data_IF_948757942673
#
_entry.id   IF_948757942673
#
_cell.length_a   1.000
_cell.length_b   1.000
_cell.length_c   1.000
_cell.angle_alpha   90.00
_cell.angle_beta   90.00
_cell.angle_gamma   90.00
#
_symmetry.space_group_name_H-M   'P 1'
#
loop_
_entity.id
_entity.type
_entity.pdbx_description
1 polymer ?
#
# COMPACT_ATOMS: atom_id res chain seq x y z
N UNK A 1 -11.77 -17.14 1.77
CA UNK A 1 -11.59 -16.89 3.47
C UNK A 1 -10.69 -15.28 3.11
N UNK A 2 -11.88 -14.54 4.20
CA UNK A 2 -11.08 -13.33 4.14
C UNK A 2 -10.77 -12.47 5.76
N UNK A 3 -10.01 -11.58 5.66
CA UNK A 3 -9.89 -10.89 7.55
C UNK A 3 -11.02 -10.16 7.70
N UNK A 4 -12.58 -10.41 7.41
CA UNK A 4 -13.49 -9.75 7.83
C UNK A 4 -14.03 -9.86 9.01
N UNK A 5 -13.70 -10.81 9.87
CA UNK A 5 -14.26 -10.88 11.21
C UNK A 5 -12.70 -11.59 12.58
N UNK A 6 -11.73 -11.06 11.93
CA UNK A 6 -11.24 -11.37 12.67
C UNK A 6 -10.58 -10.52 13.77
N UNK A 7 -10.69 -11.28 14.86
CA UNK A 7 -9.72 -10.22 16.15
C UNK A 7 -8.49 -10.45 17.26
N UNK A 8 -7.78 -11.82 16.55
CA UNK A 8 -6.97 -12.25 17.29
C UNK A 8 -5.20 -12.09 16.03
N UNK A 9 -4.09 -12.20 16.79
CA UNK A 9 -3.05 -11.76 15.85
C UNK A 9 -2.74 -13.67 15.63
N UNK A 10 -2.92 -14.54 16.22
CA UNK A 10 -2.85 -16.09 15.29
C UNK A 10 -3.70 -15.97 14.29
N UNK A 11 -5.36 -15.51 14.27
CA UNK A 11 -6.23 -15.88 12.87
C UNK A 11 -5.23 -15.28 12.14
N UNK A 12 -5.04 -13.78 12.16
CA UNK A 12 -4.19 -12.56 11.15
C UNK A 12 -3.30 -13.84 10.76
N UNK A 13 -2.01 -14.11 11.56
CA UNK A 13 -1.25 -14.89 11.16
C UNK A 13 -1.60 -16.40 9.88
N UNK A 14 -2.65 -16.80 10.46
CA UNK A 14 -2.83 -18.24 9.86
C UNK A 14 -3.25 -17.71 8.36
N UNK A 15 -4.22 -16.65 8.33
CA UNK A 15 -5.00 -15.95 6.98
C UNK A 15 -4.14 -15.94 6.37
N UNK A 16 -3.17 -15.03 6.60
CA UNK A 16 -1.83 -14.58 6.00
C UNK A 16 -1.34 -15.55 5.05
N UNK A 17 -0.95 -16.58 5.97
CA UNK A 17 -0.33 -18.00 5.32
C UNK A 17 -1.46 -18.70 4.34
N UNK A 18 -2.30 -18.89 4.87
CA UNK A 18 -3.57 -19.27 3.84
C UNK A 18 -3.38 -18.63 2.15
N UNK A 19 -3.79 -17.42 2.47
CA UNK A 19 -3.96 -16.46 1.23
C UNK A 19 -2.48 -16.63 0.40
N UNK A 20 -1.46 -16.65 1.03
CA UNK A 20 -0.05 -16.69 0.61
C UNK A 20 -0.11 -17.72 -0.05
N UNK A 21 -0.08 -19.29 0.09
CA UNK A 21 -0.29 -20.62 -0.23
C UNK A 21 -1.26 -20.58 -1.07
N UNK A 22 -1.94 -19.93 -1.68
CA UNK A 22 -3.35 -19.27 -2.80
C UNK A 22 -2.85 -18.52 -3.78
N UNK A 23 -1.82 -17.98 -3.36
CA UNK A 23 -1.37 -16.81 -3.86
C UNK A 23 -0.11 -17.22 -4.92
N UNK A 24 0.36 -17.95 -4.00
CA UNK A 24 1.86 -18.47 -4.72
C UNK A 24 1.53 -20.08 -5.63
N UNK A 25 0.22 -20.86 -5.60
CA UNK A 25 -0.11 -21.58 -6.14
C UNK A 25 -0.40 -21.52 -7.87
N UNK A 26 -1.32 -19.33 -7.68
CA UNK A 26 -2.01 -19.01 -8.94
C UNK A 26 -0.87 -18.21 -9.35
N UNK A 27 0.28 -17.62 -8.58
CA UNK A 27 0.99 -16.22 -9.00
C UNK A 27 1.70 -17.26 -10.19
N UNK A 28 1.78 -16.73 -11.50
CA UNK A 28 2.43 -16.89 -12.92
C UNK A 28 2.06 -18.09 -13.40
N UNK A 29 0.86 -18.43 -12.93
CA UNK A 29 0.46 -19.95 -13.86
C UNK A 29 -0.26 -19.00 -15.02
N UNK A 30 -1.01 -20.19 -16.11
CA UNK A 30 -1.79 -19.98 -17.47
C UNK A 30 -2.60 -18.58 -17.46
N UNK A 31 -3.43 -18.77 -16.42
CA UNK A 31 -4.34 -17.99 -16.00
C UNK A 31 -4.01 -16.43 -15.70
N UNK A 32 -3.04 -16.42 -14.87
CA UNK A 32 -2.75 -15.45 -13.86
C UNK A 32 -2.03 -15.01 -14.88
N UNK A 33 -1.08 -15.24 -15.80
CA UNK A 33 -0.65 -14.81 -17.50
C UNK A 33 -1.35 -14.34 -18.27
N UNK A 34 -2.14 -14.73 -18.68
CA UNK A 34 -3.20 -14.65 -19.44
C UNK A 34 -4.44 -13.10 -18.81
N UNK A 35 -4.47 -12.72 -17.80
CA UNK A 35 -4.92 -11.96 -17.08
C UNK A 35 -4.35 -10.66 -16.64
N UNK A 36 -2.56 -11.26 -17.03
CA UNK A 36 -1.58 -9.97 -16.62
C UNK A 36 -1.67 -9.79 -18.30
N UNK A 37 -1.80 -10.23 -19.20
CA UNK A 37 -1.08 -9.79 -20.64
C UNK A 37 -2.49 -8.84 -20.68
N UNK A 38 -4.09 -9.71 -20.71
CA UNK A 38 -5.20 -8.47 -20.70
C UNK A 38 -4.76 -6.74 -19.76
N UNK A 39 -4.50 -7.26 -18.86
CA UNK A 39 -4.12 -5.74 -18.23
C UNK A 39 -3.37 -5.01 -18.62
N UNK A 40 -1.96 -5.46 -18.96
CA UNK A 40 -1.33 -4.80 -19.91
C UNK A 40 -1.23 -4.37 -21.35
N UNK A 41 -1.93 -5.21 -21.91
CA UNK A 41 -2.36 -4.88 -23.33
C UNK A 41 -2.85 -3.33 -23.66
N UNK A 42 -4.30 -3.28 -22.24
CA UNK A 42 -5.35 -1.95 -22.47
C UNK A 42 -4.29 -1.00 -21.79
N UNK A 43 -3.06 -1.04 -20.95
CA UNK A 43 -2.21 -0.21 -20.80
C UNK A 43 -1.52 0.48 -21.42
N UNK A 44 -1.08 -0.59 -22.63
CA UNK A 44 0.27 -0.24 -23.36
C UNK A 44 -0.51 0.24 -24.97
N UNK A 45 -1.30 -0.22 -24.89
CA UNK A 45 -2.16 0.78 -26.14
C UNK A 45 -2.64 2.14 -25.81
N UNK A 46 -2.67 2.79 -24.91
CA UNK A 46 -2.62 3.92 -24.43
C UNK A 46 -1.86 4.67 -24.06
N UNK A 47 -0.13 3.99 -24.31
CA UNK A 47 1.29 4.23 -23.83
C UNK A 47 2.03 4.07 -25.58
N UNK A 48 1.09 4.96 -26.63
CA UNK A 48 2.37 5.04 -27.61
C UNK A 48 3.83 5.83 -27.13
N UNK A 49 4.69 4.92 -27.66
CA UNK A 49 6.11 5.29 -27.92
C UNK A 49 6.89 4.48 -26.72
N UNK A 50 7.01 2.87 -26.72
CA UNK A 50 7.92 2.55 -25.92
C UNK A 50 8.78 1.85 -27.01
N UNK A 51 9.33 2.47 -28.59
CA UNK A 51 10.62 2.81 -29.12
C UNK A 51 10.80 1.05 -29.57
N UNK A 52 10.27 -0.06 -29.28
CA UNK A 52 10.50 -1.50 -29.26
C UNK A 52 9.80 -2.11 -30.77
N UNK A 53 10.14 -2.39 -31.79
CA UNK A 53 9.78 -3.10 -33.34
C UNK A 53 8.70 -4.01 -32.69
N UNK A 54 8.83 -4.29 -31.51
CA UNK A 54 7.42 -5.50 -31.60
C UNK A 54 6.73 -5.41 -29.93
N UNK A 55 5.91 -4.52 -29.99
CA UNK A 55 4.82 -4.66 -28.59
C UNK A 55 4.43 -5.68 -28.14
N UNK A 56 3.91 -6.93 -28.60
CA UNK A 56 3.64 -7.38 -28.26
C UNK A 56 4.76 -8.89 -27.27
N UNK A 57 6.30 -8.58 -28.03
CA UNK A 57 6.95 -8.67 -27.56
C UNK A 57 7.34 -8.24 -26.27
N UNK A 58 7.46 -7.07 -26.20
CA UNK A 58 7.25 -6.16 -25.28
C UNK A 58 6.02 -6.06 -23.75
N UNK A 59 5.29 -6.40 -24.27
CA UNK A 59 4.49 -7.21 -22.97
C UNK A 59 4.56 -8.00 -22.47
N UNK A 60 5.08 -9.09 -23.20
CA UNK A 60 5.45 -10.48 -23.04
C UNK A 60 6.49 -10.02 -21.63
N UNK A 61 7.71 -9.87 -21.94
CA UNK A 61 9.13 -9.39 -21.21
C UNK A 61 8.07 -9.34 -20.05
N UNK A 62 7.58 -8.24 -20.05
CA UNK A 62 6.74 -7.29 -18.60
C UNK A 62 6.31 -8.22 -18.10
N UNK A 63 4.86 -9.08 -18.53
CA UNK A 63 4.15 -10.06 -17.79
C UNK A 63 5.00 -10.69 -17.02
N UNK A 64 5.96 -11.46 -17.46
CA UNK A 64 7.52 -12.29 -17.55
C UNK A 64 8.25 -11.97 -15.94
N UNK A 65 8.07 -10.55 -16.50
CA UNK A 65 8.80 -9.98 -15.01
C UNK A 65 8.60 -9.82 -13.68
N UNK A 66 6.99 -9.61 -14.26
CA UNK A 66 5.91 -9.03 -13.24
C UNK A 66 5.60 -10.14 -12.39
N UNK A 67 5.13 -11.52 -13.50
CA UNK A 67 4.63 -12.62 -12.81
C UNK A 67 6.10 -13.43 -12.01
N UNK A 68 7.29 -13.46 -12.15
CA UNK A 68 8.31 -13.47 -11.45
C UNK A 68 8.43 -13.07 -10.10
N UNK A 69 8.28 -11.77 -10.52
CA UNK A 69 8.84 -11.19 -9.29
C UNK A 69 7.21 -10.78 -8.05
N UNK A 70 6.06 -10.91 -8.21
CA UNK A 70 5.05 -11.53 -7.94
C UNK A 70 5.28 -12.84 -6.87
N UNK A 71 5.25 -13.80 -7.55
CA UNK A 71 5.77 -15.45 -7.50
C UNK A 71 6.61 -15.01 -6.05
N UNK A 72 7.89 -14.59 -6.30
CA UNK A 72 9.03 -14.47 -5.42
C UNK A 72 8.35 -13.71 -3.77
N UNK A 73 7.78 -12.17 -3.88
CA UNK A 73 6.91 -11.55 -2.75
C UNK A 73 5.95 -13.30 -2.20
N UNK A 74 4.93 -13.42 -2.68
CA UNK A 74 4.34 -14.46 -2.53
C UNK A 74 4.89 -15.91 -1.74
N UNK A 75 5.70 -16.14 -2.08
CA UNK A 75 6.58 -17.37 -1.94
C UNK A 75 7.74 -17.19 -0.83
N UNK A 76 8.34 -16.29 -0.90
CA UNK A 76 9.65 -16.01 0.06
C UNK A 76 9.59 -14.50 0.86
N UNK A 77 8.69 -13.53 0.38
CA UNK A 77 8.85 -12.32 0.93
C UNK A 77 8.36 -12.11 2.39
N UNK A 78 8.75 -11.25 3.30
CA UNK A 78 8.22 -11.98 4.39
C UNK A 78 6.61 -10.81 4.56
N UNK A 79 5.95 -11.60 5.54
CA UNK A 79 4.98 -11.04 5.66
C UNK A 79 4.32 -10.09 6.65
N UNK A 80 3.62 -9.11 6.32
CA UNK A 80 3.36 -8.08 7.26
C UNK A 80 1.46 -7.68 7.39
N UNK A 81 1.08 -7.67 8.27
CA UNK A 81 -0.50 -7.89 8.06
C UNK A 81 -0.97 -6.28 9.07
N UNK A 82 -1.61 -5.50 8.26
CA UNK A 82 -1.55 -4.59 8.80
C UNK A 82 -3.06 -4.36 9.67
N UNK A 83 -3.29 -4.04 10.98
CA UNK A 83 -4.04 -3.87 11.62
C UNK A 83 -4.93 -2.66 11.30
N UNK A 84 -6.54 -3.07 11.53
CA UNK A 84 -7.70 -2.02 11.22
C UNK A 84 -7.08 -1.01 11.95
N UNK A 85 -6.89 -0.68 13.13
CA UNK A 85 -6.90 1.07 13.51
C UNK A 85 -5.65 1.27 13.19
N UNK A 86 -4.81 0.42 12.33
CA UNK A 86 -3.73 1.54 11.24
C UNK A 86 -4.39 1.58 10.42
N UNK A 87 -5.03 1.06 9.55
CA UNK A 87 -5.30 1.45 7.77
C UNK A 87 -5.54 2.93 7.55
N UNK A 88 -6.71 3.57 8.83
CA UNK A 88 -6.56 4.91 8.55
C UNK A 88 -5.63 6.06 8.75
N UNK A 89 -4.30 5.06 9.55
CA UNK A 89 -3.32 6.17 9.81
C UNK A 89 -1.94 6.50 8.54
N UNK A 90 -1.93 5.01 7.49
CA UNK A 90 -1.36 4.49 6.75
C UNK A 90 -1.90 4.99 5.29
N UNK A 91 -3.34 5.35 4.85
CA UNK A 91 -4.08 5.47 4.27
C UNK A 91 -4.18 7.55 3.84
N UNK A 92 -3.97 8.20 5.35
CA UNK A 92 -4.08 9.26 5.48
C UNK A 92 -2.60 10.04 4.89
N UNK A 93 -1.15 8.93 5.89
CA UNK A 93 -0.17 9.84 5.64
C UNK A 93 -0.09 8.79 4.05
N UNK A 94 -0.29 8.02 3.15
CA UNK A 94 -0.15 7.75 1.94
C UNK A 94 -0.47 9.08 1.09
N UNK A 95 -1.92 9.81 1.29
CA UNK A 95 -2.45 10.34 0.93
C UNK A 95 -1.72 12.10 0.89
N UNK A 96 -1.70 12.36 2.21
CA UNK A 96 -0.41 13.15 2.26
C UNK A 96 0.88 12.91 1.31
N UNK A 97 1.37 12.51 1.02
CA UNK A 97 2.95 12.06 0.53
C UNK A 97 2.97 12.30 -0.85
N UNK A 98 3.92 13.12 -1.30
CA UNK A 98 4.82 13.41 -2.01
C UNK A 98 6.53 13.06 -2.05
N UNK A 99 6.61 11.64 -2.47
CA UNK A 99 8.20 11.38 -3.19
C UNK A 99 9.31 11.75 -4.29
N UNK A 100 8.62 12.96 -5.14
CA UNK A 100 9.06 13.72 -5.84
C UNK A 100 10.44 14.37 -5.42
N UNK A 101 11.31 14.26 -6.26
CA UNK A 101 12.49 14.29 -6.01
C UNK A 101 13.65 13.45 -4.64
N UNK A 102 12.91 12.96 -3.40
CA UNK A 102 13.48 12.25 -2.56
C UNK A 102 14.25 10.88 -2.89
N UNK A 103 15.81 10.61 -2.27
CA UNK A 103 16.36 10.16 -2.61
C UNK A 103 16.52 8.62 -1.85
N UNK A 104 16.09 7.74 -2.22
CA UNK A 104 15.23 6.37 -1.69
C UNK A 104 16.67 5.79 -1.35
N UNK A 105 16.97 4.87 -0.41
CA UNK A 105 18.43 4.27 0.14
C UNK A 105 17.42 2.75 0.05
N UNK A 106 18.25 2.08 -0.47
CA UNK A 106 17.78 0.51 -0.06
C UNK A 106 17.62 -0.08 1.09
N UNK A 107 17.82 0.71 2.51
CA UNK A 107 17.10 0.01 3.82
C UNK A 107 16.04 0.92 4.10
N UNK A 108 15.52 1.98 2.94
CA UNK A 108 13.92 2.32 3.17
C UNK A 108 13.05 1.50 3.06
N UNK A 109 13.02 -0.15 2.82
CA UNK A 109 12.09 -0.89 3.18
C UNK A 109 12.47 -2.06 4.63
N UNK A 110 11.67 -2.54 5.01
CA UNK A 110 12.26 -3.31 5.99
C UNK A 110 12.55 -4.69 5.54
N UNK A 111 12.73 -4.98 4.13
CA UNK A 111 13.39 -6.28 3.39
C UNK A 111 13.08 -6.18 2.44
N UNK A 112 14.18 -7.04 1.49
CA UNK A 112 14.10 -7.04 -0.16
C UNK A 112 12.70 -7.64 -0.63
N UNK A 113 12.12 -8.80 -0.19
CA UNK A 113 10.74 -8.97 -0.75
C UNK A 113 10.02 -9.19 0.62
N UNK A 114 8.85 -8.42 0.38
CA UNK A 114 7.29 -8.65 0.97
C UNK A 114 5.87 -8.90 0.84
N UNK A 115 5.41 -8.71 1.36
CA UNK A 115 3.88 -8.94 0.86
C UNK A 115 2.96 -8.20 2.52
N UNK A 116 2.41 -7.05 1.97
CA UNK A 116 0.98 -5.93 2.96
C UNK A 116 -0.09 -6.85 2.58
N UNK A 117 -0.61 -7.43 3.81
CA UNK A 117 -2.23 -7.50 3.94
C UNK A 117 -2.76 -6.30 4.49
N UNK A 118 -3.51 -5.72 3.86
CA UNK A 118 -4.71 -4.82 4.41
C UNK A 118 -5.84 -5.45 4.61
N UNK A 119 -6.79 -5.81 5.51
CA UNK A 119 -7.96 -6.66 6.30
C UNK A 119 -8.76 -5.66 6.01
N UNK A 120 -8.73 -4.31 5.87
CA UNK A 120 -9.32 -3.33 5.41
C UNK A 120 -8.95 -2.76 4.21
N UNK A 121 -9.14 -3.23 3.31
CA UNK A 121 -9.24 -2.48 1.98
C UNK A 121 -8.72 -0.72 1.76
N UNK A 122 -7.50 -0.56 1.41
CA UNK A 122 -7.76 0.90 1.02
C UNK A 122 -8.35 1.26 -0.03
N UNK A 123 -9.39 2.02 -0.52
CA UNK A 123 -9.69 2.09 -1.93
C UNK A 123 -8.80 3.17 -2.52
N UNK A 124 -8.96 3.22 -3.77
CA UNK A 124 -8.57 4.47 -4.41
C UNK A 124 -9.36 4.83 -5.72
N UNK A 125 -9.25 6.39 -6.25
CA UNK A 125 -9.98 6.59 -7.44
C UNK A 125 -9.46 6.96 -8.45
N UNK A 126 -9.00 6.10 -9.41
CA UNK A 126 -7.94 6.72 -10.45
C UNK A 126 -8.87 7.82 -11.06
N UNK A 127 -7.79 8.74 -12.27
CA UNK A 127 -8.33 9.98 -12.94
C UNK A 127 -9.59 9.91 -13.76
N UNK A 128 -9.92 8.44 -14.09
CA UNK A 128 -11.13 7.92 -14.90
C UNK A 128 -12.48 7.80 -14.27
N UNK A 129 -12.26 8.07 -12.78
CA UNK A 129 -13.44 7.73 -11.82
C UNK A 129 -13.42 6.24 -11.33
N UNK A 130 -12.85 5.44 -11.94
CA UNK A 130 -12.86 4.27 -11.63
C UNK A 130 -12.00 3.53 -10.36
N UNK A 131 -13.12 3.06 -9.28
CA UNK A 131 -12.60 2.94 -8.32
C UNK A 131 -11.91 1.60 -7.75
N UNK A 132 -10.89 1.41 -7.21
CA UNK A 132 -10.25 -0.13 -6.98
C UNK A 132 -9.96 -0.10 -5.85
N UNK A 133 -10.06 -1.54 -4.87
CA UNK A 133 -9.68 -1.85 -3.43
C UNK A 133 -8.70 -1.84 -3.69
N UNK A 134 -7.43 -2.08 -2.78
CA UNK A 134 -6.02 -2.55 -2.84
C UNK A 134 -6.51 -3.27 -1.53
N UNK A 135 -6.43 -4.43 -1.18
CA UNK A 135 -6.18 -5.70 0.32
C UNK A 135 -4.99 -6.44 -0.01
N UNK A 136 -3.93 -5.97 -0.62
CA UNK A 136 -2.76 -6.73 -0.74
C UNK A 136 -1.35 -5.50 -1.07
N UNK A 137 -0.30 -5.59 -0.83
CA UNK A 137 0.39 -4.71 -1.75
C UNK A 137 1.56 -5.81 -1.66
N UNK A 138 2.47 -6.16 -2.79
CA UNK A 138 4.05 -6.67 -2.77
C UNK A 138 4.75 -5.61 -3.25
N UNK A 139 5.84 -6.29 -2.62
CA UNK A 139 7.33 -5.61 -3.09
C UNK A 139 8.62 -6.27 -3.71
N UNK A 140 9.47 -5.89 -4.71
CA UNK A 140 10.82 -6.97 -4.39
C UNK A 140 12.02 -5.94 -5.15
N UNK A 141 12.43 -5.93 -4.57
CA UNK A 141 14.00 -5.27 -4.90
C UNK A 141 14.03 -5.97 -6.34
N UNK A 142 14.34 -5.10 -7.28
CA UNK A 142 14.81 -5.67 -8.61
C UNK A 142 16.08 -4.73 -9.17
N UNK A 143 17.09 -5.36 -10.00
CA UNK A 143 18.22 -4.81 -10.87
C UNK A 143 17.86 -4.87 -11.99
N UNK A 144 18.49 -3.93 -12.94
CA UNK A 144 18.31 -4.03 -14.02
C UNK A 144 19.34 -3.80 -14.13
N UNK A 145 19.26 -4.28 -15.95
CA UNK A 145 21.15 -5.11 -16.73
C UNK A 145 22.20 -3.72 -16.56
N UNK A 146 21.77 -2.48 -17.07
CA UNK A 146 22.14 -1.04 -16.96
C UNK A 146 23.09 -0.68 -14.94
N UNK A 147 22.58 -1.46 -14.10
CA UNK A 147 23.12 -1.07 -12.70
C UNK A 147 22.59 -0.83 -12.01
N UNK A 148 20.95 0.00 -12.56
CA UNK A 148 20.17 0.76 -11.88
C UNK A 148 19.13 -0.47 -10.81
N UNK A 149 18.80 -0.16 -9.88
CA UNK A 149 17.82 -0.65 -8.93
C UNK A 149 16.91 -0.02 -8.66
N UNK A 150 15.32 -0.82 -8.19
CA UNK A 150 14.54 -0.21 -7.58
C UNK A 150 13.65 -1.38 -7.47
N UNK A 151 12.34 -1.14 -6.47
CA UNK A 151 11.45 -1.62 -6.18
C UNK A 151 10.32 -1.45 -6.83
N UNK A 152 10.16 -2.85 -7.70
CA UNK A 152 8.85 -3.40 -8.37
C UNK A 152 7.58 -3.49 -7.11
N UNK A 153 6.74 -2.69 -7.32
CA UNK A 153 5.01 -2.62 -6.06
C UNK A 153 3.97 -2.85 -6.88
N UNK A 154 3.42 -4.02 -6.77
CA UNK A 154 2.06 -4.62 -6.74
C UNK A 154 0.83 -4.70 -5.87
N UNK A 155 0.21 -3.55 -6.53
CA UNK A 155 -0.99 -3.98 -5.42
C UNK A 155 -1.93 -4.45 -5.88
N UNK A 156 -3.02 -5.76 -5.20
CA UNK A 156 -3.60 -6.51 -5.59
C UNK A 156 -5.21 -6.10 -4.55
N UNK A 157 -6.30 -6.29 -5.47
CA UNK A 157 -7.76 -6.31 -5.40
C UNK A 157 -8.35 -7.77 -4.38
N UNK A 158 -9.13 -7.70 -3.14
CA UNK A 158 -9.84 -8.60 -3.39
C UNK A 158 -10.39 -8.96 -4.51
N UNK A 159 -10.55 -10.33 -4.70
CA UNK A 159 -11.74 -10.90 -5.90
C UNK A 159 -13.03 -10.79 -5.21
N UNK A 160 -13.06 -11.04 -4.10
CA UNK A 160 -14.69 -11.33 -3.29
C UNK A 160 -15.09 -10.09 -2.81
N UNK A 161 -14.41 -9.11 -2.53
CA UNK A 161 -14.52 -7.68 -2.19
C UNK A 161 -16.07 -7.47 -2.48
N UNK A 162 -17.22 -7.20 -1.74
CA UNK A 162 -18.48 -7.11 -2.10
C UNK A 162 -17.99 -4.98 -2.02
N UNK A 163 -17.67 -4.45 -1.72
CA UNK A 163 -17.56 -3.07 -1.67
C UNK A 163 -17.32 -2.36 -2.89
N UNK A 164 -16.15 -2.98 -3.33
CA UNK A 164 -15.40 -2.99 -4.71
C UNK A 164 -16.13 -3.18 -6.09
N UNK A 165 -16.38 -2.09 -6.49
CA UNK A 165 -17.64 -2.31 -8.24
C UNK A 165 -16.33 -3.08 -9.10
N UNK A 166 -15.39 -2.85 -9.35
CA UNK A 166 -14.91 -4.02 -10.32
C UNK A 166 -14.57 -5.32 -10.01
N UNK A 167 -14.65 -5.56 -8.38
CA UNK A 167 -14.50 -7.03 -8.15
C UNK A 167 -16.20 -7.49 -8.14
N UNK A 168 -17.00 -7.09 -8.25
CA UNK A 168 -18.71 -7.21 -8.11
C UNK A 168 -18.98 -7.25 -9.70
N UNK A 169 -18.37 -6.49 -10.72
CA UNK A 169 -18.56 -6.60 -12.05
C UNK A 169 -17.52 -7.98 -12.57
N UNK A 170 -16.46 -8.05 -12.09
CA UNK A 170 -16.00 -9.34 -12.33
C UNK A 170 -16.22 -10.24 -11.81
N UNK A 171 -16.38 -10.61 -10.87
CA UNK A 171 -17.52 -11.78 -10.27
C UNK A 171 -18.23 -12.33 -10.72
N UNK A 172 -19.53 -10.69 -11.42
CA UNK A 172 -20.08 -11.37 -12.58
C UNK A 172 -20.10 -12.31 -13.62
N UNK A 173 -18.95 -11.84 -14.44
CA UNK A 173 -17.99 -12.36 -15.84
C UNK A 173 -17.51 -13.83 -15.05
N UNK A 174 -16.82 -14.02 -14.06
CA UNK A 174 -16.25 -15.05 -13.71
C UNK A 174 -17.22 -16.35 -13.11
N UNK A 175 -18.48 -15.74 -12.77
CA UNK A 175 -19.61 -16.87 -12.56
C UNK A 175 -20.40 -17.20 -13.77
N UNK A 176 -19.91 -17.32 -14.77
CA UNK A 176 -20.22 -17.71 -15.98
C UNK A 176 -19.20 -18.63 -16.85
N UNK A 177 -17.58 -18.18 -16.34
CA UNK A 177 -16.76 -18.91 -16.05
C UNK A 177 -16.13 -19.86 -15.33
N UNK A 178 -16.16 -20.53 -14.75
CA UNK A 178 -15.74 -21.63 -13.50
C UNK A 178 -14.40 -21.85 -13.57
N UNK A 179 -14.03 -22.44 -14.80
CA UNK A 179 -12.58 -22.51 -14.68
C UNK A 179 -11.57 -21.81 -14.89
N UNK A 180 -12.03 -20.29 -15.43
CA UNK A 180 -11.16 -19.08 -15.20
C UNK A 180 -11.15 -18.82 -13.83
N UNK A 181 -11.96 -18.88 -12.84
CA UNK A 181 -12.54 -18.61 -11.52
C UNK A 181 -11.35 -19.74 -10.60
N UNK A 182 -11.32 -20.54 -10.55
CA UNK A 182 -10.10 -21.54 -9.83
C UNK A 182 -8.98 -21.18 -10.57
N UNK A 183 -8.70 -21.32 -11.83
CA UNK A 183 -7.14 -20.47 -12.19
C UNK A 183 -6.46 -19.56 -11.45
N UNK A 184 -7.85 -18.24 -10.81
CA UNK A 184 -6.79 -17.06 -10.29
C UNK A 184 -7.27 -16.96 -8.67
N UNK A 185 -6.25 -16.04 -8.27
CA UNK A 185 -5.87 -16.27 -6.88
C UNK A 185 -7.11 -15.15 -6.34
N UNK A 186 -6.77 -15.27 -4.88
CA UNK A 186 -8.26 -14.50 -4.23
C UNK A 186 -7.97 -12.54 -4.19
N UNK A 187 -7.08 -13.05 -4.88
CA UNK A 187 -6.57 -11.30 -5.39
C UNK A 187 -6.25 -11.04 -6.02
N UNK A 188 -6.37 -10.15 -7.46
CA UNK A 188 -5.93 -9.97 -8.88
C UNK A 188 -4.68 -8.86 -8.29
N UNK A 189 -4.25 -8.60 -9.27
CA UNK A 189 -2.87 -7.12 -9.37
C UNK A 189 -3.63 -5.95 -10.14
N UNK A 190 -4.04 -5.14 -9.57
CA UNK A 190 -4.88 -3.95 -10.13
C UNK A 190 -3.97 -2.89 -10.13
N UNK A 191 -2.63 -2.70 -9.84
CA UNK A 191 -1.62 -1.52 -10.24
C UNK A 191 -0.39 -2.26 -9.56
N UNK A 192 0.70 -1.23 -10.76
CA UNK A 192 2.00 -1.62 -10.61
C UNK A 192 2.59 -0.14 -10.00
N UNK A 193 3.80 0.10 -9.67
CA UNK A 193 4.80 1.23 -9.02
C UNK A 193 5.66 0.79 -9.39
N UNK A 194 6.63 1.66 -9.66
CA UNK A 194 8.27 1.67 -9.55
C UNK A 194 8.94 2.90 -8.40
N UNK A 195 9.58 2.23 -7.32
CA UNK A 195 10.54 3.47 -6.61
C UNK A 195 12.17 3.21 -6.55
N UNK A 196 12.15 4.21 -7.50
CA UNK A 196 13.78 3.78 -7.42
C UNK A 196 14.81 3.92 -6.14
N UNK A 197 15.81 3.14 -6.16
CA UNK A 197 16.91 3.08 -5.43
C UNK A 197 17.97 3.99 -5.76
N UNK A 198 18.49 4.49 -4.93
CA UNK A 198 19.59 5.41 -4.78
C UNK A 198 19.66 6.39 -6.02
N UNK A 199 18.21 6.56 -6.76
CA UNK A 199 18.20 7.66 -7.12
C UNK A 199 16.83 8.49 -6.99
N UNK A 200 16.90 9.61 -7.33
CA UNK A 200 15.71 11.28 -7.12
C UNK A 200 14.53 10.20 -7.78
N UNK A 201 13.09 9.77 -7.13
CA UNK A 201 12.00 9.20 -7.33
C UNK A 201 11.83 10.67 -8.65
N UNK A 202 11.52 10.53 -9.74
CA UNK A 202 10.96 11.20 -10.71
C UNK A 202 9.33 11.44 -10.46
N UNK A 203 9.31 12.91 -10.73
CA UNK A 203 8.17 13.52 -10.96
C UNK A 203 7.50 12.78 -11.75
N UNK A 204 5.93 12.41 -11.13
CA UNK A 204 4.94 11.55 -11.83
C UNK A 204 4.65 12.75 -13.39
N UNK A 205 4.68 11.73 -14.52
CA UNK A 205 3.72 12.13 -15.87
C UNK A 205 2.78 13.16 -15.62
N UNK A 206 2.92 14.42 -16.73
CA UNK A 206 1.67 14.93 -16.20
C UNK A 206 0.50 13.97 -16.76
N UNK A 207 -0.63 14.25 -16.44
CA UNK A 207 -1.97 13.65 -16.37
C UNK A 207 -2.40 13.21 -18.17
N UNK A 208 -2.94 11.96 -18.51
CA UNK A 208 -2.86 12.62 -20.00
C UNK A 208 -4.08 13.00 -20.14
N UNK A 209 -4.71 13.82 -21.15
CA UNK A 209 -6.14 14.76 -20.66
C UNK A 209 -6.97 13.87 -21.15
N UNK A 210 -8.19 13.50 -20.19
CA UNK A 210 -8.91 12.14 -19.83
C UNK A 210 -10.26 13.10 -20.87
N UNK A 211 -10.63 12.17 -21.71
CA UNK A 211 -12.05 12.30 -22.27
C UNK A 211 -13.19 12.38 -21.39
N UNK A 212 -13.91 13.40 -21.37
CA UNK A 212 -15.10 13.26 -20.90
C UNK A 212 -16.31 12.36 -20.83
N UNK A 213 -15.90 11.60 -22.05
CA UNK A 213 -16.51 10.11 -22.41
C UNK A 213 -15.97 8.99 -21.66
N UNK A 214 -14.84 9.15 -21.43
CA UNK A 214 -13.78 8.10 -20.54
C UNK A 214 -13.99 7.89 -19.01
N UNK A 215 -15.10 9.10 -18.46
CA UNK A 215 -15.31 9.39 -17.00
C UNK A 215 -16.42 8.44 -16.76
N UNK A 216 -15.70 6.97 -16.14
CA UNK A 216 -16.43 6.48 -15.30
C UNK A 216 -16.62 6.28 -13.95
N UNK A 217 -17.15 8.04 -13.08
CA UNK A 217 -17.57 7.96 -12.22
C UNK A 217 -18.29 6.50 -10.73
N UNK A 218 -17.41 6.35 -10.66
CA UNK A 218 -18.18 5.10 -9.54
C UNK A 218 -18.22 5.37 -8.52
N UNK A 219 -19.36 4.98 -7.79
CA UNK A 219 -19.44 5.24 -6.41
C UNK A 219 -18.47 4.98 -5.46
N UNK A 220 -17.71 5.49 -4.29
CA UNK A 220 -17.36 4.90 -3.26
C UNK A 220 -17.60 4.07 -2.42
N UNK A 221 -17.21 3.51 -1.37
CA UNK A 221 -17.60 2.62 -0.08
C UNK A 221 -17.85 3.38 0.51
N UNK A 222 -19.23 3.53 1.32
CA UNK A 222 -19.42 4.39 2.80
C UNK A 222 -18.80 3.80 3.45
N UNK A 223 -17.61 4.66 4.51
CA UNK A 223 -17.25 4.13 5.33
C UNK A 223 -16.02 3.98 5.33
N UNK A 224 -15.30 3.91 3.96
CA UNK A 224 -14.04 3.10 3.74
C UNK A 224 -13.05 4.24 3.20
N UNK A 225 -11.78 4.26 3.53
CA UNK A 225 -10.82 5.48 3.10
C UNK A 225 -10.89 5.28 1.48
N UNK A 226 -11.30 6.03 0.91
CA UNK A 226 -10.98 6.54 -0.38
C UNK A 226 -9.73 7.75 -1.07
N UNK A 227 -8.75 7.01 -1.35
CA UNK A 227 -7.69 7.70 -2.12
C UNK A 227 -8.31 8.51 -3.27
N UNK A 228 -7.96 9.52 -3.66
CA UNK A 228 -8.09 9.99 -4.58
C UNK A 228 -6.90 10.58 -5.72
N UNK A 229 -6.34 9.75 -6.58
CA UNK A 229 -5.27 9.21 -7.69
C UNK A 229 -5.65 11.11 -8.38
N UNK A 230 -5.09 12.56 -7.87
CA UNK A 230 -4.59 13.58 -8.72
C UNK A 230 -4.16 13.16 -9.74
N UNK A 231 -3.32 12.37 -10.25
CA UNK A 231 -2.17 11.89 -10.89
C UNK A 231 -1.02 13.04 -10.98
N UNK A 232 -1.04 13.85 -9.70
CA UNK A 232 0.24 14.88 -9.75
C UNK A 232 1.01 14.90 -8.09
N UNK A 233 0.89 13.58 -7.84
CA UNK A 233 1.19 12.87 -6.79
C UNK A 233 2.55 11.99 -7.01
N UNK A 234 2.58 10.93 -6.11
CA UNK A 234 3.18 9.69 -5.95
C UNK A 234 2.04 8.80 -6.29
N UNK A 235 2.58 8.10 -7.33
CA UNK A 235 1.43 6.67 -7.15
C UNK A 235 0.96 6.14 -6.21
N UNK A 236 -0.28 5.89 -5.92
CA UNK A 236 -0.72 6.04 -4.69
C UNK A 236 -0.36 4.40 -3.78
N UNK A 237 -0.48 3.50 -4.66
CA UNK A 237 0.16 2.23 -4.67
C UNK A 237 2.09 2.45 -3.71
N UNK A 238 2.64 3.16 -4.13
CA UNK A 238 4.12 3.24 -3.89
C UNK A 238 4.06 3.97 -2.78
N UNK A 239 3.27 5.38 -2.53
CA UNK A 239 2.64 6.09 -1.52
C UNK A 239 2.40 5.35 -0.20
N UNK A 240 1.34 4.43 -0.09
CA UNK A 240 0.76 3.47 0.91
C UNK A 240 1.83 2.90 1.23
N UNK A 241 2.75 2.32 0.60
CA UNK A 241 3.53 1.19 1.01
C UNK A 241 4.66 2.27 1.64
N UNK A 242 5.58 2.83 0.90
CA UNK A 242 6.42 4.00 1.51
C UNK A 242 5.92 4.45 2.80
N UNK A 243 4.70 5.09 3.33
CA UNK A 243 4.17 5.20 4.23
C UNK A 243 3.60 4.12 5.29
N UNK A 244 3.58 3.11 5.10
CA UNK A 244 3.68 1.76 5.32
C UNK A 244 5.30 1.52 6.55
N UNK A 245 5.77 1.26 5.62
CA UNK A 245 7.33 1.00 5.66
C UNK A 245 8.25 1.86 6.97
N UNK A 246 7.68 3.74 7.02
CA UNK A 246 8.09 4.90 7.46
C UNK A 246 7.25 4.33 8.71
N UNK A 247 5.91 4.07 9.02
CA UNK A 247 5.09 4.50 10.12
C UNK A 247 5.65 2.58 10.71
N UNK A 248 5.82 1.56 10.33
CA UNK A 248 5.73 0.54 11.11
C UNK A 248 7.37 0.56 11.59
N UNK A 249 8.17 1.59 11.34
CA UNK A 249 9.84 1.74 12.07
C UNK A 249 9.55 2.40 12.49
N UNK A 250 7.99 3.24 13.54
CA UNK A 250 8.60 4.38 14.01
C UNK A 250 7.95 3.99 15.39
N UNK A 251 8.23 4.45 16.95
CA UNK A 251 7.91 3.98 17.76
C UNK A 251 6.46 4.18 18.37
N UNK A 252 5.73 4.78 17.50
CA UNK A 252 4.27 4.77 17.84
C UNK A 252 3.77 2.94 17.39
N UNK A 253 4.38 2.46 16.97
CA UNK A 253 4.09 1.07 16.18
C UNK A 253 4.66 -0.27 17.32
N UNK A 254 3.78 -1.53 17.03
CA UNK A 254 4.34 -2.73 17.48
C UNK A 254 4.34 -3.59 16.36
N UNK A 255 4.99 -4.28 15.95
CA UNK A 255 5.14 -5.48 15.02
C UNK A 255 5.52 -6.97 15.46
N UNK A 256 4.68 -7.61 16.55
CA UNK A 256 4.99 -8.66 16.92
C UNK A 256 5.25 -9.54 15.56
N UNK A 257 6.20 -10.51 15.67
CA UNK A 257 6.36 -11.62 14.83
C UNK A 257 5.38 -12.80 15.68
N UNK A 258 4.11 -13.19 14.90
CA UNK A 258 2.94 -14.02 15.69
C UNK A 258 3.65 -15.22 14.40
N UNK A 259 3.52 -16.26 15.58
CA UNK A 259 3.77 -17.65 15.17
C UNK A 259 2.77 -18.13 14.20
N UNK A 260 2.35 -18.72 13.40
CA UNK A 260 0.97 -19.12 12.97
C UNK A 260 1.11 -20.73 13.59
N UNK A 261 -0.27 -20.92 13.77
CA UNK A 261 -0.72 -22.36 14.64
C UNK A 261 0.03 -23.29 13.72
N UNK A 262 0.00 -24.32 14.46
CA UNK A 262 0.89 -25.59 14.07
C UNK A 262 0.27 -26.44 12.89
N UNK A 263 -1.21 -26.35 12.10
CA UNK A 263 -1.74 -26.35 11.24
C UNK A 263 -1.18 -25.66 10.13
N UNK A 264 -1.46 -24.62 10.24
CA UNK A 264 -1.02 -23.35 9.31
C UNK A 264 0.70 -23.38 9.41
N UNK A 265 1.52 -23.02 10.24
CA UNK A 265 2.68 -23.94 9.89
C UNK A 265 2.95 -25.13 9.27
N UNK A 266 2.43 -25.98 9.37
CA UNK A 266 2.78 -27.62 8.40
C UNK A 266 2.58 -27.00 6.61
N UNK A 267 1.27 -26.68 6.77
CA UNK A 267 0.92 -26.59 5.30
C UNK A 267 2.12 -25.25 4.79
N UNK A 268 1.97 -24.24 5.23
CA UNK A 268 3.20 -23.02 4.88
C UNK A 268 4.66 -24.50 4.32
N UNK A 269 5.14 -25.13 5.35
CA UNK A 269 6.17 -25.66 5.37
C UNK A 269 6.22 -26.60 4.06
N UNK A 270 5.02 -27.36 4.09
CA UNK A 270 4.05 -28.15 2.36
C UNK A 270 4.48 -27.07 1.35
N UNK A 271 4.30 -26.14 1.51
CA UNK A 271 4.25 -25.28 -0.12
C UNK A 271 5.46 -24.46 -0.43
N UNK A 272 6.16 -24.52 0.56
CA UNK A 272 7.97 -24.02 0.69
C UNK A 272 7.93 -22.53 0.93
N UNK A 273 6.87 -22.09 1.92
CA UNK A 273 6.41 -20.34 1.96
C UNK A 273 6.94 -19.87 3.26
N UNK A 274 7.66 -18.81 3.60
CA UNK A 274 7.97 -18.08 4.68
C UNK A 274 6.55 -17.71 5.14
N UNK A 275 6.24 -18.00 6.40
CA UNK A 275 5.39 -17.88 7.31
C UNK A 275 5.12 -17.47 8.66
N UNK A 276 6.63 -16.99 9.07
CA UNK A 276 6.31 -15.94 9.81
C UNK A 276 5.78 -14.53 9.45
N UNK A 277 4.48 -13.97 10.42
CA UNK A 277 3.80 -12.94 10.06
C UNK A 277 4.15 -11.65 11.14
N UNK A 278 4.05 -10.58 10.83
CA UNK A 278 4.32 -9.67 11.72
C UNK A 278 3.09 -8.84 11.46
N UNK A 279 2.48 -8.34 12.62
CA UNK A 279 0.96 -8.09 12.44
C UNK A 279 1.48 -6.56 13.15
N UNK A 280 1.26 -5.56 11.97
CA UNK A 280 1.81 -4.10 12.74
C UNK A 280 0.34 -3.06 13.06
N UNK A 281 0.42 -2.71 14.73
CA UNK A 281 -0.37 -1.74 15.28
C UNK A 281 -0.15 -1.22 16.15
N UNK A 282 -1.05 -0.30 16.27
CA UNK A 282 -0.32 1.24 17.15
C UNK A 282 -0.04 0.36 18.89
N UNK A 283 0.85 0.55 18.95
CA UNK A 283 1.63 0.96 20.93
C UNK A 283 0.60 1.40 21.13
N UNK A 284 0.00 0.86 22.46
CA UNK A 284 -0.73 1.50 23.43
C UNK A 284 0.36 2.44 23.93
N UNK A 285 -0.23 3.35 23.69
CA UNK A 285 0.43 4.67 24.39
C UNK A 285 -0.21 4.88 25.87
N UNK A 286 0.61 4.80 26.54
CA UNK A 286 -0.12 5.27 28.18
C UNK A 286 0.00 6.56 27.88
N UNK A 287 -1.45 7.43 28.62
CA UNK A 287 -1.20 9.10 28.57
C UNK A 287 0.13 9.50 28.79
N UNK A 288 0.34 10.50 28.12
CA UNK A 288 1.63 11.66 27.78
C UNK A 288 1.71 12.29 29.11
N UNK A 289 2.70 11.52 30.40
CA UNK A 289 3.02 12.11 31.46
C UNK A 289 3.37 13.24 31.08
N UNK A 290 3.26 14.58 31.35
CA UNK A 290 3.80 16.04 30.87
C UNK A 290 5.12 16.07 31.24
N UNK A 291 5.90 15.67 30.43
CA UNK A 291 7.31 16.35 29.70
C UNK A 291 7.67 17.80 30.40
N UNK A 292 7.85 17.52 31.99
CA UNK A 292 9.05 18.73 32.78
C UNK A 292 8.40 19.74 33.18
N UNK A 293 8.64 20.33 34.48
CA UNK A 293 8.35 21.30 34.40
C UNK A 293 9.82 22.24 34.44
N UNK A 294 9.52 22.66 32.84
CA UNK A 294 10.74 23.84 32.24
C UNK A 294 9.56 25.18 32.24
N UNK A 295 9.28 26.02 32.86
CA UNK A 295 8.58 27.02 32.65
C UNK A 295 8.32 27.56 31.59
N UNK A 296 7.47 27.11 30.87
CA UNK A 296 7.19 27.33 29.17
C UNK A 296 6.94 28.64 29.32
N UNK A 297 7.48 29.98 28.25
CA UNK A 297 7.75 31.41 28.28
C UNK A 297 6.05 31.72 27.61
N UNK A 298 5.79 30.56 27.17
CA UNK A 298 4.16 30.63 26.35
C UNK A 298 3.20 29.20 26.56
N UNK A 299 1.90 29.81 26.89
CA UNK A 299 1.22 28.90 27.08
C UNK A 299 0.10 29.02 25.89
N UNK A 300 -0.57 28.27 25.26
CA UNK A 300 -1.58 28.42 24.47
C UNK A 300 -3.12 28.17 25.21
N UNK A 301 -3.85 29.47 24.93
CA UNK A 301 -5.42 29.71 25.58
C UNK A 301 -6.72 28.68 24.97
N UNK A 302 -6.15 27.85 24.28
CA UNK A 302 -7.27 27.21 23.31
C UNK A 302 -6.23 26.00 22.73
N UNK A 303 -7.30 24.74 22.35
CA UNK A 303 -7.24 23.64 22.06
C UNK A 303 -7.25 24.24 20.41
N UNK A 304 -6.36 22.98 19.48
CA UNK A 304 -6.65 23.39 18.16
C UNK A 304 -5.92 21.86 17.45
N UNK A 305 -6.95 21.50 16.15
CA UNK A 305 -6.33 20.58 15.72
C UNK A 305 -5.72 20.91 14.83
N UNK A 306 -4.26 19.53 15.08
CA UNK A 306 -3.24 19.73 14.41
C UNK A 306 -3.34 18.50 13.11
N UNK A 307 -3.46 19.15 11.52
CA UNK A 307 -3.52 18.14 10.77
C UNK A 307 -1.90 17.13 10.74
N UNK A 308 -2.41 15.68 9.98
CA UNK A 308 -1.13 15.12 9.69
C UNK A 308 -0.30 15.47 8.62
N UNK A 309 0.99 15.14 8.92
CA UNK A 309 1.87 15.58 8.37
C UNK A 309 3.24 15.22 8.27
N UNK A 310 4.13 15.02 7.21
CA UNK A 310 5.42 14.22 6.94
C UNK A 310 6.31 15.18 7.29
N UNK A 311 6.96 15.39 8.68
CA UNK A 311 8.15 15.74 9.03
C UNK A 311 9.24 15.10 8.21
N UNK A 312 10.50 16.08 7.69
CA UNK A 312 11.74 15.60 6.90
C UNK A 312 12.80 15.88 7.96
N UNK A 313 13.71 14.71 8.46
CA UNK A 313 14.82 14.72 9.59
C UNK A 313 15.72 13.78 8.74
N UNK A 314 16.65 13.96 9.19
CA UNK A 314 18.10 13.68 8.84
C UNK A 314 18.49 12.34 9.77
N UNK A 315 19.07 11.19 9.87
CA UNK A 315 20.07 10.61 10.52
C UNK A 315 21.33 10.67 10.87
N UNK A 316 21.74 9.42 11.73
CA UNK A 316 22.93 9.97 12.21
C UNK A 316 24.05 10.24 11.06
N UNK A 317 23.79 9.20 9.79
CA UNK A 317 24.82 9.48 8.63
C UNK A 317 24.92 10.48 7.87
N UNK A 318 23.56 11.44 8.02
CA UNK A 318 23.29 12.42 6.67
C UNK A 318 22.59 12.12 6.26
N UNK A 319 21.68 10.86 5.97
CA UNK A 319 20.39 10.91 4.95
C UNK A 319 19.45 11.43 5.25
N UNK A 320 18.94 11.94 4.44
CA UNK A 320 17.53 12.82 4.86
C UNK A 320 16.26 11.15 4.84
N UNK A 321 15.45 11.13 5.62
CA UNK A 321 14.42 10.24 6.16
C UNK A 321 13.24 11.22 6.13
N UNK A 322 11.74 10.63 5.93
CA UNK A 322 10.47 10.95 6.84
C UNK A 322 9.84 10.27 7.83
N UNK A 323 9.28 11.17 8.47
CA UNK A 323 8.43 10.45 10.00
C UNK A 323 7.08 11.23 9.80
N UNK A 324 6.23 10.39 10.18
CA UNK A 324 4.58 10.91 9.93
C UNK A 324 4.26 11.17 11.40
N UNK A 325 3.61 12.50 11.18
CA UNK A 325 3.21 13.41 12.77
C UNK A 325 1.92 13.15 12.48
N UNK A 326 1.38 11.95 13.24
CA UNK A 326 -0.15 11.90 13.47
C UNK A 326 -0.56 12.73 13.53
N UNK A 327 -2.09 12.82 13.34
CA UNK A 327 -2.94 14.24 13.49
C UNK A 327 -3.69 14.29 15.09
N UNK A 328 -3.12 15.14 15.73
CA UNK A 328 -3.72 15.48 17.55
C UNK A 328 -4.04 17.13 17.72
N UNK A 329 -4.91 17.15 18.65
CA UNK A 329 -5.38 18.19 19.45
C UNK A 329 -3.92 18.67 20.34
N UNK A 330 -3.72 19.85 19.96
CA UNK A 330 -2.68 20.87 20.59
C UNK A 330 -3.62 21.93 21.63
N UNK A 331 -2.93 22.14 22.88
CA UNK A 331 -3.31 23.08 23.64
C UNK A 331 -3.83 22.49 25.53
N UNK A 332 -3.98 23.44 26.22
CA UNK A 332 -4.10 23.02 27.44
C UNK A 332 -5.63 22.06 27.47
N UNK A 333 -5.58 21.00 28.54
CA UNK A 333 -6.66 20.33 28.63
C UNK A 333 -7.59 20.86 29.83
N UNK A 334 -8.94 21.09 28.68
CA UNK A 334 -9.95 21.33 29.15
C UNK A 334 -9.94 22.69 28.71
N UNK A 335 -9.35 23.08 27.53
CA UNK A 335 -9.28 24.84 27.06
C UNK A 335 -9.96 24.21 25.62
N UNK A 336 -11.04 25.78 25.54
CA UNK A 336 -11.89 25.47 24.60
C UNK A 336 -11.37 25.14 23.07
N UNK A 337 -11.69 24.23 22.14
CA UNK A 337 -11.48 23.54 20.69
C UNK A 337 -11.77 24.22 19.70
N UNK A 338 -10.93 24.84 18.99
CA UNK A 338 -10.88 25.60 17.65
C UNK A 338 -11.34 24.31 16.67
N UNK A 339 -12.54 24.45 16.51
CA UNK A 339 -12.90 23.54 15.10
C UNK A 339 -12.87 24.34 14.18
N UNK A 340 -12.09 24.44 13.10
CA UNK A 340 -11.55 25.14 12.18
C UNK A 340 -12.15 25.89 11.10
N UNK A 341 -12.44 26.70 10.79
CA UNK A 341 -12.74 27.66 8.84
C UNK A 341 -11.05 28.01 9.58
N UNK A 342 -10.34 28.02 8.61
CA UNK A 342 -8.66 28.26 8.30
C UNK A 342 -8.11 29.65 9.40
N UNK A 343 -7.24 29.55 10.27
CA UNK A 343 -7.01 31.35 10.97
C UNK A 343 -4.95 31.42 10.50
N UNK A 344 -4.89 31.87 9.70
CA UNK A 344 -3.25 32.37 9.84
C UNK A 344 -2.83 32.72 11.18
N UNK A 345 -2.11 32.45 12.48
CA UNK A 345 -1.98 33.30 13.16
C UNK A 345 -0.54 34.20 13.10
N UNK A 346 -0.78 35.38 12.71
CA UNK A 346 0.29 36.36 12.87
C UNK A 346 0.10 37.01 14.22
N UNK A 347 1.83 36.36 14.83
CA UNK A 347 1.97 36.78 16.17
C UNK A 347 2.53 38.07 16.24
N UNK A 348 2.60 38.87 17.31
CA UNK A 348 3.01 40.16 17.75
C UNK A 348 4.36 39.89 18.59
#
# INVERSE_FOLDING_TARGET
MSFHHVTSLTSYARIAVDLRIRMTETAGGTVDRAYLRALFTSRFEHADATGRNDPQAAVADVVDAIARASKAAWSVGESFVLAPAMTAIVAAAGEALDLTGDLLTAESAPCDHGVLFLPEPIYHRRPTGVVAAIGAITWTSMSVTSGGRFWLICSYGPVDDPDDPAAVALRRDLARNHQVRTGLGPYLLNDIANLPIARPVPAPPDPAPIDEHDLDWQSTPEGRYVITDDGHRTDVTAALLYAFWRIQAQPITVAPKTPADRPARRRAQRASIVHETRVVMLRRTSPATDPGDGVAKWHYRVRFFVRGHWRRLVDKQGHPYRVWVQAHIKGPDGAPLLLGEKVAVLAR
#
